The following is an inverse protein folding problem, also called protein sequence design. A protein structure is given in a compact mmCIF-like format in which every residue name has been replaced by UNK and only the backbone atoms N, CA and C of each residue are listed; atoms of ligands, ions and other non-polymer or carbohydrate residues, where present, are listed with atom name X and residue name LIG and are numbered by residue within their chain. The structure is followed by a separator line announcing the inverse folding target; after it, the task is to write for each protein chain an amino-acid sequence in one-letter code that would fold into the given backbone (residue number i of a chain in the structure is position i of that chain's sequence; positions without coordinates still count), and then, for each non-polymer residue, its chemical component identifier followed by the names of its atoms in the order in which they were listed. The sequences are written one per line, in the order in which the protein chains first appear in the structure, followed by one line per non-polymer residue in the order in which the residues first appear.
data_IF_225548042420
#
_entry.id   IF_225548042420
#
_cell.length_a   1.000
_cell.length_b   1.000
_cell.length_c   1.000
_cell.angle_alpha   90.00
_cell.angle_beta   90.00
_cell.angle_gamma   90.00
#
_symmetry.space_group_name_H-M   'P 1'
#
loop_
_entity.id
_entity.type
_entity.pdbx_description
1 polymer ?
#
# COMPACT_ATOMS: atom_id res chain seq x y z
N UNK A 1 2.50 22.34 23.32
CA UNK A 1 2.67 22.78 22.26
C UNK A 1 3.34 21.43 21.20
N UNK A 2 2.99 22.08 20.26
CA UNK A 2 3.71 20.73 19.02
C UNK A 2 5.37 20.70 18.80
N UNK A 3 5.56 19.37 18.93
CA UNK A 3 7.08 18.77 19.27
C UNK A 3 7.70 19.70 17.57
N UNK A 4 9.03 19.76 17.58
CA UNK A 4 9.74 19.94 16.30
C UNK A 4 9.56 18.83 15.51
N UNK A 5 9.75 17.93 15.99
CA UNK A 5 9.05 16.55 15.06
C UNK A 5 8.12 16.62 14.50
N UNK A 6 6.94 16.54 15.49
CA UNK A 6 5.51 16.54 14.56
C UNK A 6 5.39 17.58 13.55
N UNK A 7 5.70 18.57 13.57
CA UNK A 7 5.90 19.93 13.04
C UNK A 7 6.77 19.15 11.72
N UNK A 8 7.74 18.65 11.69
CA UNK A 8 8.73 18.69 10.49
C UNK A 8 7.75 17.28 9.77
N UNK A 9 7.25 16.56 10.45
CA UNK A 9 6.78 15.45 10.05
C UNK A 9 5.03 15.88 9.15
N UNK A 10 4.60 16.90 9.49
CA UNK A 10 3.41 17.67 8.64
C UNK A 10 4.01 18.24 8.07
N UNK A 11 4.66 19.08 7.56
CA UNK A 11 4.83 19.72 6.70
C UNK A 11 5.91 19.55 5.73
N UNK A 12 6.54 18.28 6.24
CA UNK A 12 7.73 16.98 5.31
C UNK A 12 6.97 16.76 4.86
N UNK A 13 5.86 15.78 5.15
CA UNK A 13 5.36 14.33 4.22
C UNK A 13 3.89 15.16 3.36
N UNK A 14 3.59 16.26 4.17
CA UNK A 14 2.29 17.17 3.26
C UNK A 14 1.27 16.14 3.15
N UNK A 15 0.05 16.54 2.71
CA UNK A 15 -1.02 15.99 1.87
C UNK A 15 -1.55 14.65 3.02
N UNK A 16 -1.25 15.05 4.39
CA UNK A 16 -1.39 14.05 5.72
C UNK A 16 -0.70 12.59 5.65
N UNK A 17 0.69 12.78 4.46
CA UNK A 17 1.57 11.58 4.96
C UNK A 17 2.10 11.75 6.53
N UNK A 18 2.34 10.27 7.17
CA UNK A 18 2.67 10.22 8.23
C UNK A 18 4.27 10.04 8.15
N UNK A 19 5.22 10.00 9.25
CA UNK A 19 6.22 9.09 8.98
C UNK A 19 6.35 7.59 8.71
N UNK A 20 5.32 6.63 9.37
CA UNK A 20 5.40 5.38 8.55
C UNK A 20 4.95 4.93 7.28
N UNK A 21 4.37 6.21 6.65
CA UNK A 21 3.83 6.15 4.98
C UNK A 21 5.52 6.46 4.63
N UNK A 22 6.21 7.39 4.58
CA UNK A 22 7.87 7.62 4.23
C UNK A 22 8.22 6.64 4.05
N UNK A 23 8.87 6.15 5.67
CA UNK A 23 9.51 5.14 5.72
C UNK A 23 8.67 3.93 4.39
N UNK A 24 7.76 3.48 4.51
CA UNK A 24 6.99 2.55 3.42
C UNK A 24 7.42 3.10 2.07
N UNK A 25 7.41 4.32 2.31
CA UNK A 25 7.78 4.44 0.55
C UNK A 25 9.02 4.24 0.09
N UNK A 26 10.28 4.50 1.25
CA UNK A 26 11.46 4.38 0.96
C UNK A 26 11.83 2.96 1.09
N UNK A 27 10.98 2.09 1.39
CA UNK A 27 11.32 0.73 1.98
C UNK A 27 12.29 0.58 3.05
N UNK A 28 12.22 1.59 3.86
CA UNK A 28 12.68 1.35 5.16
C UNK A 28 12.14 0.47 6.03
N UNK A 29 12.51 -0.77 6.37
CA UNK A 29 11.66 -2.28 6.50
C UNK A 29 11.84 -1.96 8.47
N UNK A 30 13.29 -1.21 8.73
CA UNK A 30 13.57 -1.32 9.96
C UNK A 30 12.72 0.29 10.99
N UNK A 31 12.94 0.86 10.28
CA UNK A 31 12.24 2.36 10.58
C UNK A 31 10.60 1.71 10.61
N UNK A 32 10.25 1.12 9.58
CA UNK A 32 8.53 0.84 9.66
C UNK A 32 8.33 0.05 11.40
N UNK A 33 9.30 -0.99 11.25
CA UNK A 33 8.69 -1.59 12.84
C UNK A 33 9.01 -0.78 13.96
N UNK A 34 10.19 0.36 14.07
CA UNK A 34 9.94 1.17 15.31
C UNK A 34 9.17 1.64 15.20
N UNK A 35 8.66 2.67 14.07
CA UNK A 35 7.67 3.57 14.10
C UNK A 35 5.81 2.86 14.46
N UNK A 36 6.40 1.62 14.75
CA UNK A 36 5.11 0.74 14.78
C UNK A 36 5.01 0.50 16.54
N UNK A 37 5.88 0.34 16.80
CA UNK A 37 6.48 0.10 18.12
C UNK A 37 6.47 0.83 18.99
N UNK A 38 6.24 2.08 18.40
CA UNK A 38 6.39 3.56 19.20
C UNK A 38 4.62 3.81 18.60
N UNK A 39 3.66 3.16 18.76
CA UNK A 39 2.56 3.19 18.76
C UNK A 39 1.87 3.96 17.20
N UNK A 40 2.49 4.07 16.39
CA UNK A 40 2.06 4.68 15.15
C UNK A 40 0.65 3.94 14.51
N UNK A 41 -0.26 4.13 13.70
CA UNK A 41 -1.34 3.20 13.16
C UNK A 41 -1.06 3.07 11.93
N UNK A 42 -0.83 1.93 12.12
CA UNK A 42 -0.45 0.75 10.42
C UNK A 42 -1.80 1.03 9.62
N UNK A 43 -2.53 1.76 9.84
CA UNK A 43 -3.73 1.89 8.75
C UNK A 43 -3.99 3.34 9.11
N UNK A 44 -3.50 4.03 9.09
CA UNK A 44 -3.65 5.58 9.08
C UNK A 44 -3.70 6.09 7.45
N UNK A 45 -4.63 6.49 6.93
CA UNK A 45 -4.55 7.17 5.56
C UNK A 45 -4.22 8.73 5.74
N UNK A 46 -3.43 9.12 4.41
CA UNK A 46 -3.43 10.44 4.27
C UNK A 46 -5.12 11.16 3.67
N UNK A 47 -4.48 11.85 3.17
CA UNK A 47 -5.85 13.04 2.02
C UNK A 47 -6.28 12.24 1.17
N UNK A 48 -5.47 11.58 0.13
CA UNK A 48 -6.04 10.53 -0.56
C UNK A 48 -6.36 8.72 -0.29
N UNK A 49 -7.11 9.04 0.73
CA UNK A 49 -7.56 7.64 1.87
C UNK A 49 -6.68 6.41 1.77
N UNK A 50 -5.04 6.47 0.87
CA UNK A 50 -3.81 5.83 0.65
C UNK A 50 -2.99 5.76 2.32
N UNK A 51 -3.20 4.18 2.33
CA UNK A 51 -2.22 3.13 3.70
C UNK A 51 -0.63 3.58 3.35
N UNK A 52 -0.08 3.49 4.64
CA UNK A 52 1.38 2.74 4.21
C UNK A 52 2.13 1.61 3.44
N UNK A 53 1.01 0.50 3.54
CA UNK A 53 0.88 -0.79 2.92
C UNK A 53 0.92 -0.63 0.99
N UNK A 54 -0.26 0.53 0.42
CA UNK A 54 -0.18 1.09 -0.63
C UNK A 54 1.32 1.54 -1.17
N UNK A 55 1.89 2.60 -0.54
CA UNK A 55 3.30 2.87 -0.59
C UNK A 55 4.29 1.74 -0.61
N UNK A 56 4.71 0.79 0.15
CA UNK A 56 5.59 0.18 -0.36
C UNK A 56 5.15 -0.84 -1.32
N UNK A 57 4.42 -1.39 -1.54
CA UNK A 57 3.26 -1.93 -2.53
C UNK A 57 3.94 -1.15 -4.30
N UNK A 58 3.71 0.15 -4.44
CA UNK A 58 3.63 0.82 -5.36
C UNK A 58 5.27 1.21 -5.70
N UNK A 59 6.28 1.16 -4.69
CA UNK A 59 7.20 1.65 -4.87
C UNK A 59 8.08 -0.09 -4.54
N UNK A 60 7.37 -0.92 -5.12
CA UNK A 60 8.15 -2.49 -5.26
C UNK A 60 8.88 -2.57 -3.55
N UNK A 61 8.59 -2.58 -2.57
CA UNK A 61 9.16 -2.66 -1.50
C UNK A 61 8.92 -3.90 -0.99
N UNK A 62 9.06 -5.15 -1.42
CA UNK A 62 8.57 -6.47 -1.25
C UNK A 62 8.69 -6.86 0.63
N UNK A 63 9.83 -6.67 0.99
CA UNK A 63 10.12 -6.62 2.70
C UNK A 63 9.21 -6.06 3.55
N UNK A 64 9.61 -4.88 3.18
CA UNK A 64 8.65 -3.62 3.55
C UNK A 64 6.98 -4.26 3.46
N UNK A 65 6.52 -4.33 2.94
CA UNK A 65 5.09 -4.73 2.89
C UNK A 65 4.70 -6.17 3.51
N UNK A 66 5.25 -6.85 3.43
CA UNK A 66 5.34 -8.21 4.62
C UNK A 66 5.67 -8.00 5.79
N UNK A 67 6.23 -6.92 6.23
CA UNK A 67 6.06 -6.64 7.57
C UNK A 67 4.64 -5.81 8.24
N UNK A 68 4.09 -4.56 7.14
CA UNK A 68 2.75 -4.25 7.54
C UNK A 68 2.10 -4.58 7.76
N UNK A 69 2.07 -5.93 6.72
CA UNK A 69 1.24 -7.39 6.63
C UNK A 69 1.19 -7.85 8.09
N UNK A 70 2.36 -8.48 8.45
CA UNK A 70 2.21 -8.98 9.90
C UNK A 70 1.69 -8.36 11.19
N UNK A 71 1.99 -6.43 11.01
CA UNK A 71 1.13 -5.93 11.67
C UNK A 71 0.20 -5.54 11.66
N UNK A 72 -0.62 -6.35 10.91
CA UNK A 72 -1.98 -6.01 10.96
C UNK A 72 -2.69 -4.74 9.73
N UNK A 73 -1.80 -4.54 8.72
CA UNK A 73 -2.34 -3.53 7.71
C UNK A 73 -3.55 -4.25 7.01
N UNK A 74 -4.45 -3.74 6.88
CA UNK A 74 -6.01 -3.93 6.18
C UNK A 74 -5.56 -4.51 4.57
N UNK A 75 -5.25 -5.47 4.60
CA UNK A 75 -4.80 -5.62 2.91
C UNK A 75 -6.25 -4.99 1.74
N UNK A 76 -7.72 -5.37 2.09
CA UNK A 76 -8.56 -4.60 1.53
C UNK A 76 -8.92 -3.03 1.49
N UNK A 77 -8.09 -2.31 2.60
CA UNK A 77 -7.76 -0.66 2.28
C UNK A 77 -8.31 -0.14 0.78
N UNK A 78 -8.95 0.87 0.61
CA UNK A 78 -9.60 1.45 -0.50
C UNK A 78 -8.84 3.26 -0.47
N UNK A 79 -8.57 3.35 -0.97
CA UNK A 79 -8.10 4.87 -1.23
C UNK A 79 -9.43 5.48 -1.77
N UNK A 80 -9.47 6.92 -1.91
CA UNK A 80 -10.36 7.64 -2.41
C UNK A 80 -11.30 7.23 -3.72
N UNK A 81 -10.51 7.03 -4.48
CA UNK A 81 -10.19 6.51 -5.81
C UNK A 81 -10.71 5.11 -6.15
N UNK A 82 -10.89 4.42 -5.11
CA UNK A 82 -10.64 2.85 -5.19
C UNK A 82 -9.87 1.70 -4.96
N UNK A 83 -8.55 2.48 -4.72
CA UNK A 83 -7.27 1.71 -5.30
C UNK A 83 -6.96 1.09 -4.08
N UNK A 84 -6.54 -0.44 -4.21
CA UNK A 84 -6.05 -1.23 -3.19
C UNK A 84 -4.88 -1.83 -3.28
N UNK A 85 -4.17 -2.17 -2.44
CA UNK A 85 -3.01 -2.98 -2.21
C UNK A 85 -2.65 -3.62 -3.49
N UNK A 86 -3.44 -4.89 -3.76
CA UNK A 86 -3.48 -5.58 -4.86
C UNK A 86 -4.05 -4.88 -6.49
N UNK A 87 -4.29 -3.98 -6.43
CA UNK A 87 -4.04 -3.63 -7.83
C UNK A 87 -2.49 -2.75 -8.08
N UNK A 88 -2.27 -1.70 -6.84
CA UNK A 88 -0.76 -1.74 -7.14
C UNK A 88 0.13 -2.38 -7.57
N UNK A 89 0.31 -3.87 -6.75
CA UNK A 89 1.11 -5.29 -7.50
C UNK A 89 1.12 -5.20 -8.99
N UNK A 90 -0.24 -5.19 -9.26
CA UNK A 90 -1.02 -5.49 -10.34
C UNK A 90 -0.30 -4.71 -11.59
N UNK A 91 -0.46 -3.11 -11.41
CA UNK A 91 0.71 -2.46 -11.73
C UNK A 91 1.76 -2.63 -11.98
N UNK A 92 2.53 -2.55 -11.08
CA UNK A 92 3.71 -3.33 -11.31
C UNK A 92 4.23 -4.60 -11.57
N UNK A 93 3.13 -5.66 -11.97
CA UNK A 93 3.85 -6.60 -12.46
C UNK A 93 4.64 -7.16 -11.57
N UNK A 94 4.52 -7.33 -10.47
CA UNK A 94 5.12 -8.25 -9.38
C UNK A 94 4.05 -8.82 -8.96
N UNK A 95 4.76 -10.42 -9.66
CA UNK A 95 4.00 -11.64 -9.18
C UNK A 95 4.21 -12.26 -7.85
N UNK A 96 5.14 -11.88 -6.90
CA UNK A 96 5.41 -11.97 -6.09
C UNK A 96 4.81 -11.20 -4.63
N UNK A 97 4.29 -10.21 -5.02
CA UNK A 97 3.37 -9.37 -4.12
C UNK A 97 2.08 -9.56 -4.51
N UNK A 98 1.58 -9.77 -5.83
CA UNK A 98 0.80 -10.06 -5.81
C UNK A 98 -0.35 -11.58 -5.17
N UNK A 99 0.88 -12.51 -5.01
CA UNK A 99 0.43 -14.31 -4.44
C UNK A 99 1.02 -13.64 -2.75
N UNK A 100 1.54 -12.87 -2.52
CA UNK A 100 1.59 -12.92 -1.11
C UNK A 100 0.04 -12.01 -0.73
N UNK A 101 -0.29 -10.87 -1.63
CA UNK A 101 -1.50 -10.05 -1.24
C UNK A 101 -2.77 -11.01 -0.95
N UNK A 102 -2.56 -12.13 -1.77
CA UNK A 102 -3.47 -13.10 -2.24
C UNK A 102 -3.49 -14.11 -0.97
N UNK A 103 -2.59 -14.15 -0.71
CA UNK A 103 -2.18 -15.22 0.67
C UNK A 103 -3.31 -14.74 1.81
N UNK A 104 -3.06 -13.70 2.15
CA UNK A 104 -3.52 -12.29 2.86
C UNK A 104 -4.57 -12.22 3.15
N UNK A 105 -5.47 -12.58 2.19
CA UNK A 105 -7.29 -12.49 1.71
C UNK A 105 -7.44 -11.20 1.21
N UNK A 106 -6.84 -10.45 0.34
CA UNK A 106 -6.90 -9.42 -0.88
C UNK A 106 -8.25 -10.09 -1.77
N UNK A 107 -8.89 -8.90 -2.01
CA UNK A 107 -10.07 -9.69 -2.71
C UNK A 107 -9.92 -8.69 -3.91
N UNK A 108 -10.59 -9.81 -4.65
CA UNK A 108 -10.28 -9.28 -5.97
C UNK A 108 -10.85 -8.46 -7.36
N UNK A 109 -12.32 -8.45 -6.33
CA UNK A 109 -13.04 -7.36 -7.08
C UNK A 109 -13.27 -5.93 -6.82
N UNK A 110 -12.34 -5.07 -6.32
CA UNK A 110 -12.41 -3.83 -6.17
C UNK A 110 -13.11 -3.46 -7.45
N UNK A 111 -13.12 -2.01 -7.89
CA UNK A 111 -12.97 -1.51 -8.94
C UNK A 111 -12.48 0.06 -8.87
N UNK A 112 -11.68 0.62 -9.45
CA UNK A 112 -11.15 2.36 -9.46
C UNK A 112 -13.01 3.08 -9.98
N UNK A 113 -12.82 3.73 -9.46
CA UNK A 113 -14.37 4.64 -9.46
C UNK A 113 -14.72 5.35 -10.69
N UNK A 114 -13.59 5.83 -11.34
CA UNK A 114 -13.40 6.71 -12.38
C UNK A 114 -13.43 5.87 -13.31
N UNK A 115 -12.67 4.62 -13.62
CA UNK A 115 -12.09 4.00 -14.97
C UNK A 115 -13.08 2.29 -14.52
N UNK A 116 -13.45 1.86 -13.38
CA UNK A 116 -14.12 0.44 -13.00
C UNK A 116 -12.99 -0.63 -13.57
N UNK A 117 -11.76 -0.06 -13.31
CA UNK A 117 -10.74 -1.04 -13.52
C UNK A 117 -10.58 -1.61 -12.45
N UNK A 118 -10.42 -3.27 -12.60
CA UNK A 118 -10.03 -3.69 -11.15
C UNK A 118 -8.27 -4.52 -11.60
N UNK A 119 -7.91 -5.31 -10.40
CA UNK A 119 -6.91 -5.96 -10.31
C UNK A 119 -6.53 -7.03 -12.14
N UNK A 120 -7.48 -7.85 -12.05
CA UNK A 120 -7.30 -8.37 -13.26
C UNK A 120 -6.88 -7.24 -14.70
N UNK A 121 -7.96 -6.34 -15.00
CA UNK A 121 -8.02 -5.70 -16.16
C UNK A 121 -6.76 -5.11 -16.29
N UNK A 122 -6.05 -4.24 -14.75
CA UNK A 122 -4.76 -3.70 -14.40
C UNK A 122 -3.76 -4.32 -15.22
N UNK A 123 -3.46 -5.48 -14.50
CA UNK A 123 -2.24 -6.65 -15.08
C UNK A 123 -2.72 -7.22 -16.81
N UNK A 124 -3.88 -7.14 -17.29
CA UNK A 124 -4.28 -7.84 -18.57
C UNK A 124 -3.87 -6.42 -19.63
N UNK A 125 -4.21 -4.99 -19.39
CA UNK A 125 -3.97 -3.89 -20.15
C UNK A 125 -2.37 -3.48 -19.66
N UNK A 126 -1.61 -4.11 -19.23
CA UNK A 126 -0.31 -3.58 -19.15
C UNK A 126 0.81 -4.43 -19.35
N UNK A 127 -0.07 -5.74 -20.01
CA UNK A 127 0.29 -6.76 -20.75
C UNK A 127 1.37 -8.15 -19.46
N UNK A 128 0.72 -8.42 -18.45
CA UNK A 128 1.05 -9.01 -17.10
C UNK A 128 0.28 -10.30 -17.19
N UNK A 129 0.42 -11.25 -18.28
CA UNK A 129 -0.62 -11.96 -18.72
C UNK A 129 -0.67 -12.95 -17.71
N UNK A 130 0.69 -13.16 -16.82
CA UNK A 130 0.57 -14.33 -15.58
C UNK A 130 -0.04 -14.60 -14.35
N UNK A 131 -0.32 -12.51 -14.28
CA UNK A 131 -0.85 -11.95 -12.90
C UNK A 131 -2.32 -12.05 -13.66
N UNK A 132 -2.61 -11.85 -14.52
CA UNK A 132 -4.34 -11.42 -15.16
C UNK A 132 -4.37 -13.38 -14.72
N UNK A 133 -4.22 -13.99 -15.28
CA UNK A 133 -4.43 -15.22 -15.65
C UNK A 133 -4.63 -16.08 -14.01
N UNK A 134 -3.51 -15.43 -12.75
CA UNK A 134 -3.16 -15.56 -11.59
C UNK A 134 -5.10 -15.01 -11.03
N UNK A 135 -5.56 -14.03 -11.13
CA UNK A 135 -6.56 -13.13 -10.36
C UNK A 135 -7.55 -13.75 -11.63
N UNK A 136 -8.12 -14.22 -12.40
CA UNK A 136 -9.12 -14.99 -13.20
C UNK A 136 -9.89 -15.78 -12.15
#
# INVERSE_FOLDING_TARGET
MTTRAELSAAEEYGHGHTPLMRAALDGNTERVKELIHQGADVNQRDDNGRTALMFAVINMHYETMKALLVYGADVNARSYKGGTALMGAALAGDLRMVQALLDKGADLHPRLTETHESAVTLAASHGYDEIARLLS
#
